data_IF_209871196455
#
_entry.id   IF_209871196455
#
_cell.length_a   1.000
_cell.length_b   1.000
_cell.length_c   1.000
_cell.angle_alpha   90.00
_cell.angle_beta   90.00
_cell.angle_gamma   90.00
#
_symmetry.space_group_name_H-M   'P 1'
#
loop_
_entity.id
_entity.type
_entity.pdbx_description
1 polymer ?
#
# COMPACT_ATOMS: atom_id res chain seq x y z
N UNK A 1 5.76 -12.94 -6.84
CA UNK A 1 5.73 -11.68 -5.72
C UNK A 1 3.71 -11.68 -5.67
N UNK A 2 3.69 -11.24 -4.47
CA UNK A 2 2.06 -11.16 -4.37
C UNK A 2 1.29 -9.98 -5.65
N UNK A 3 1.66 -9.54 -6.62
CA UNK A 3 1.33 -8.74 -7.14
C UNK A 3 1.79 -8.88 -8.63
N UNK A 4 2.15 -9.83 -8.95
CA UNK A 4 3.02 -10.25 -10.34
C UNK A 4 2.28 -9.95 -11.54
N UNK A 5 1.20 -10.42 -11.12
CA UNK A 5 -0.03 -10.69 -12.43
C UNK A 5 -0.74 -9.06 -11.88
N UNK A 6 -0.52 -8.46 -11.23
CA UNK A 6 -0.95 -6.66 -11.51
C UNK A 6 -0.30 -5.85 -12.11
N UNK A 7 -0.14 -5.84 -13.82
CA UNK A 7 0.68 -5.40 -14.69
C UNK A 7 0.87 -3.75 -14.29
N UNK A 8 0.50 -3.25 -13.26
CA UNK A 8 0.63 -1.88 -12.86
C UNK A 8 1.72 -1.48 -11.92
N UNK A 9 1.96 -2.72 -10.95
CA UNK A 9 2.67 -2.69 -10.07
C UNK A 9 4.10 -3.67 -9.89
N UNK A 10 4.16 -4.15 -10.78
CA UNK A 10 5.37 -5.60 -10.80
C UNK A 10 6.94 -4.22 -11.10
N UNK A 11 6.35 -2.95 -12.18
CA UNK A 11 7.43 -2.41 -12.33
C UNK A 11 8.22 -1.34 -11.11
N UNK A 12 7.56 -1.28 -10.28
CA UNK A 12 7.88 -0.60 -9.06
C UNK A 12 8.95 -1.67 -7.77
N UNK A 13 8.77 -3.04 -7.87
CA UNK A 13 9.12 -3.58 -7.17
C UNK A 13 10.94 -3.10 -7.09
N UNK A 14 11.87 -3.20 -5.25
CA UNK A 14 13.19 -3.18 -5.69
C UNK A 14 13.40 -1.55 -5.70
N UNK A 15 12.29 -0.59 -6.22
CA UNK A 15 13.19 0.44 -6.61
C UNK A 15 12.82 1.80 -5.35
N UNK A 16 13.46 2.84 -6.10
CA UNK A 16 13.67 3.95 -5.06
C UNK A 16 12.87 5.32 -5.67
N UNK A 17 12.57 6.04 -5.47
CA UNK A 17 12.03 7.33 -6.28
C UNK A 17 12.16 8.15 -5.29
N UNK A 18 13.09 9.25 -6.01
CA UNK A 18 13.12 10.60 -5.31
C UNK A 18 11.77 11.35 -5.87
N UNK A 19 11.03 12.03 -4.76
CA UNK A 19 10.40 12.88 -4.93
C UNK A 19 10.08 14.12 -4.08
N UNK A 20 9.21 14.94 -4.56
CA UNK A 20 9.20 16.08 -4.32
C UNK A 20 7.94 16.53 -3.52
N UNK A 21 7.63 17.39 -2.62
CA UNK A 21 6.20 17.22 -2.16
C UNK A 21 6.33 18.96 -2.02
N UNK A 22 5.13 19.35 -2.06
CA UNK A 22 4.96 21.12 -1.90
C UNK A 22 3.65 21.03 -1.26
N UNK A 23 4.28 21.42 0.15
CA UNK A 23 2.61 22.15 0.65
C UNK A 23 3.19 23.81 1.22
N UNK A 24 2.05 23.97 1.50
CA UNK A 24 2.46 25.86 1.46
C UNK A 24 3.49 26.60 0.82
N UNK A 25 3.85 26.24 -0.35
CA UNK A 25 4.95 27.02 -0.46
C UNK A 25 6.31 25.99 -0.79
N UNK A 26 6.37 25.58 0.28
CA UNK A 26 7.60 24.93 0.82
C UNK A 26 7.95 23.56 -0.20
N UNK A 27 9.00 23.20 -0.98
CA UNK A 27 9.74 22.12 -1.50
C UNK A 27 10.48 21.40 -0.37
N UNK A 28 9.97 19.94 0.60
CA UNK A 28 10.04 18.95 0.85
C UNK A 28 10.64 17.92 0.07
N UNK A 29 11.57 17.30 -0.06
CA UNK A 29 12.30 16.37 -0.67
C UNK A 29 11.56 15.20 -0.05
N UNK A 30 11.66 13.84 -0.37
CA UNK A 30 11.26 12.69 -0.02
C UNK A 30 11.82 11.68 -0.45
N UNK A 31 11.59 10.54 -0.62
CA UNK A 31 11.98 8.99 -1.08
C UNK A 31 11.04 8.09 -0.59
N UNK A 32 10.56 7.42 -1.79
CA UNK A 32 9.30 6.51 -1.65
C UNK A 32 10.52 4.98 -2.33
N UNK A 33 10.37 4.41 -0.99
CA UNK A 33 11.19 2.96 -1.41
C UNK A 33 9.77 1.94 -1.83
N UNK A 34 9.98 0.71 -2.82
CA UNK A 34 8.94 0.15 -2.89
C UNK A 34 9.83 -1.60 -2.49
N UNK A 35 9.22 -2.32 -1.63
CA UNK A 35 10.23 -3.69 -0.85
C UNK A 35 10.21 -4.63 -2.39
N UNK A 36 10.25 -5.73 -2.08
CA UNK A 36 10.55 -7.14 -3.35
C UNK A 36 8.96 -7.41 -4.01
N UNK A 37 8.04 -7.01 -2.86
CA UNK A 37 6.62 -7.23 -3.39
C UNK A 37 6.40 -6.31 -4.49
N UNK A 38 6.81 -4.97 -4.39
CA UNK A 38 5.88 -3.79 -4.82
C UNK A 38 5.12 -2.69 -3.97
N UNK A 39 5.32 -2.66 -2.60
CA UNK A 39 4.72 -2.00 -1.33
C UNK A 39 5.35 -1.55 -1.24
N UNK A 40 4.82 0.27 -0.54
CA UNK A 40 5.83 1.07 -0.15
C UNK A 40 6.42 0.99 1.05
N UNK A 41 7.63 0.58 1.16
CA UNK A 41 7.63 0.52 2.20
C UNK A 41 9.64 0.07 2.66
N UNK A 42 10.50 0.54 3.52
CA UNK A 42 11.49 0.51 4.05
C UNK A 42 11.91 -0.98 4.56
N UNK A 43 11.38 -2.34 4.15
CA UNK A 43 11.52 -3.29 4.91
C UNK A 43 10.89 -4.21 3.57
N UNK A 44 11.41 -5.47 4.20
CA UNK A 44 10.94 -6.80 3.16
C UNK A 44 10.05 -7.66 4.16
N UNK A 45 8.55 -7.62 3.22
CA UNK A 45 7.27 -8.11 4.26
C UNK A 45 7.62 -9.61 4.75
N UNK A 46 8.78 -10.62 3.71
CA UNK A 46 8.74 -11.72 3.88
C UNK A 46 9.05 -12.20 5.51
N UNK A 47 9.95 -11.05 6.02
CA UNK A 47 10.75 -11.77 7.10
C UNK A 47 9.72 -10.94 8.04
N UNK A 48 8.80 -11.07 8.25
CA UNK A 48 6.88 -11.31 9.01
C UNK A 48 6.27 -12.41 8.75
N UNK A 49 6.48 -13.14 8.18
CA UNK A 49 5.87 -14.52 7.60
C UNK A 49 6.05 -15.37 8.91
N UNK A 50 4.44 -15.33 9.42
CA UNK A 50 4.63 -16.14 10.68
C UNK A 50 4.52 -15.25 12.10
N UNK A 51 5.01 -14.16 12.18
CA UNK A 51 4.89 -13.30 12.95
C UNK A 51 3.45 -12.58 13.15
N UNK A 52 3.35 -11.98 14.50
CA UNK A 52 1.64 -11.26 15.13
C UNK A 52 2.47 -9.75 14.20
N UNK A 53 0.81 -9.78 13.26
CA UNK A 53 0.93 -8.12 12.49
C UNK A 53 -0.39 -7.77 12.71
N UNK A 54 -0.22 -6.08 12.65
CA UNK A 54 -1.58 -5.96 11.14
C UNK A 54 -1.65 -5.69 10.16
N UNK A 55 -2.22 -5.91 9.61
CA UNK A 55 -2.36 -5.72 8.07
C UNK A 55 -3.26 -4.20 8.29
N UNK A 56 -2.56 -3.32 6.95
CA UNK A 56 -2.82 -1.98 6.90
C UNK A 56 -3.18 -1.90 5.42
N UNK A 57 -4.49 -2.20 4.61
CA UNK A 57 -4.91 -2.19 3.12
C UNK A 57 -5.06 -0.82 2.95
N UNK A 58 -5.34 -0.18 1.69
CA UNK A 58 -6.30 0.44 1.24
C UNK A 58 -5.48 1.35 0.08
N UNK A 59 -5.66 2.09 -0.52
CA UNK A 59 -5.41 3.24 -1.60
C UNK A 59 -4.16 4.04 -1.44
N UNK A 60 -3.96 4.59 -2.65
CA UNK A 60 -2.71 5.75 -2.26
C UNK A 60 -2.79 6.80 -1.00
N UNK A 61 -4.03 7.05 0.19
CA UNK A 61 -4.15 7.63 1.69
C UNK A 61 -3.73 6.53 2.15
N UNK A 62 -3.25 5.25 2.12
CA UNK A 62 -2.77 4.22 2.82
C UNK A 62 -1.02 4.01 2.26
N UNK A 63 -0.76 4.29 1.19
CA UNK A 63 0.39 4.64 0.87
C UNK A 63 0.66 5.98 1.08
N UNK A 64 0.21 6.88 1.27
CA UNK A 64 1.18 7.77 1.70
C UNK A 64 1.65 8.78 0.71
N UNK A 65 0.87 8.78 -0.64
CA UNK A 65 1.51 9.54 -1.71
C UNK A 65 1.55 11.33 -1.42
N UNK A 66 2.72 11.76 -1.54
CA UNK A 66 3.20 13.02 -0.66
C UNK A 66 4.00 13.04 -0.42
N UNK A 67 4.10 12.10 0.81
CA UNK A 67 5.69 12.37 2.28
C UNK A 67 5.49 11.13 2.23
N UNK A 68 6.38 11.30 3.27
CA UNK A 68 7.28 10.37 3.25
C UNK A 68 6.58 9.32 4.24
N UNK A 69 7.00 7.96 4.17
CA UNK A 69 6.38 6.47 4.54
C UNK A 69 6.03 6.88 5.94
N UNK A 70 7.23 7.01 6.72
CA UNK A 70 6.86 7.69 8.37
C UNK A 70 5.97 8.21 8.76
N UNK A 71 5.19 9.03 8.23
CA UNK A 71 4.14 9.67 7.96
C UNK A 71 2.96 9.02 7.74
N UNK A 72 2.61 7.66 7.35
CA UNK A 72 1.65 7.20 7.08
C UNK A 72 0.90 6.79 8.44
N UNK A 73 -0.21 6.64 8.26
CA UNK A 73 -1.37 5.84 9.44
C UNK A 73 -0.87 4.97 9.48
N UNK A 74 -0.32 3.63 8.51
CA UNK A 74 0.31 2.74 9.39
C UNK A 74 1.28 2.82 10.27
N UNK A 75 2.03 3.78 9.77
CA UNK A 75 3.86 3.64 10.29
C UNK A 75 3.27 4.38 11.75
N UNK A 76 2.50 5.49 12.04
CA UNK A 76 2.04 5.79 13.37
C UNK A 76 1.22 5.05 14.05
N UNK A 77 0.10 4.00 13.20
CA UNK A 77 -0.58 2.81 14.36
C UNK A 77 0.63 1.84 14.85
N UNK A 78 0.95 1.96 14.30
CA UNK A 78 2.69 0.89 14.35
C UNK A 78 3.30 1.53 15.93
N UNK A 79 3.31 2.81 15.69
CA UNK A 79 4.11 3.52 16.98
C UNK A 79 3.43 3.21 17.94
N UNK A 80 1.99 3.57 17.69
CA UNK A 80 1.13 3.59 18.24
C UNK A 80 0.79 2.43 19.72
N UNK A 81 0.82 1.14 18.69
CA UNK A 81 0.21 -0.13 19.62
C UNK A 81 1.47 -1.21 19.64
N UNK A 82 2.65 -0.70 19.01
CA UNK A 82 4.03 -1.72 19.88
C UNK A 82 4.00 -2.57 18.68
N UNK A 83 2.90 -2.99 17.81
CA UNK A 83 3.25 -4.15 16.42
C UNK A 83 3.39 -3.49 15.55
N UNK A 84 3.75 -4.21 14.91
CA UNK A 84 4.38 -4.74 13.69
C UNK A 84 3.02 -4.34 12.60
N UNK A 85 2.81 -3.22 11.94
CA UNK A 85 1.74 -2.88 10.87
C UNK A 85 2.69 -3.06 9.61
N UNK A 86 2.11 -3.63 8.18
CA UNK A 86 2.51 -4.09 7.33
C UNK A 86 1.36 -3.00 6.35
N UNK A 87 1.88 -2.29 5.47
CA UNK A 87 1.74 -1.17 4.77
C UNK A 87 0.97 -1.43 3.61
N UNK A 88 0.30 -2.64 3.12
CA UNK A 88 -0.25 -2.89 1.85
C UNK A 88 -1.29 -2.00 1.11
N UNK A 89 -0.67 -0.61 1.02
CA UNK A 89 -1.78 0.51 0.55
C UNK A 89 -1.57 0.27 -1.13
N UNK A 90 -1.94 0.34 -2.31
CA UNK A 90 -2.28 0.21 -3.28
C UNK A 90 -2.90 1.52 -3.94
N UNK A 91 -1.65 2.35 -4.54
CA UNK A 91 -1.87 3.84 -5.65
C UNK A 91 -3.21 3.27 -6.90
N UNK A 92 -4.54 4.40 -6.85
CA UNK A 92 -5.37 3.65 -7.25
C UNK A 92 -6.27 2.70 -7.23
N UNK A 93 -6.22 1.91 -6.20
CA UNK A 93 -6.93 0.45 -5.39
C UNK A 93 -8.41 0.93 -5.83
N UNK A 94 -9.00 -0.11 -6.33
CA UNK A 94 -10.35 -0.39 -5.84
C UNK A 94 -10.76 -1.48 -4.61
N UNK A 95 -12.18 -1.19 -4.49
CA UNK A 95 -12.07 -2.13 -3.46
C UNK A 95 -11.66 -3.91 -3.56
N UNK A 96 -12.35 -4.08 -4.79
CA UNK A 96 -12.04 -5.53 -5.46
C UNK A 96 -10.15 -5.47 -5.32
N UNK A 97 -9.77 -4.82 -5.48
CA UNK A 97 -8.33 -5.11 -5.76
C UNK A 97 -8.07 -5.34 -3.79
N UNK A 98 -8.22 -4.28 -3.03
CA UNK A 98 -7.56 -4.21 -1.67
C UNK A 98 -8.31 -5.70 -1.20
N UNK A 99 -9.30 -6.03 -1.73
CA UNK A 99 -9.72 -7.50 -1.16
C UNK A 99 -8.91 -8.94 -2.04
N UNK A 100 -8.42 -8.34 -3.29
CA UNK A 100 -7.77 -9.70 -3.85
C UNK A 100 -5.75 -9.61 -3.03
N UNK A 101 -5.63 -8.44 -2.62
CA UNK A 101 -4.33 -8.65 -1.77
C UNK A 101 -4.81 -9.02 -0.57
N UNK A 102 -5.69 -9.07 0.32
CA UNK A 102 -6.17 -9.34 1.80
C UNK A 102 -5.94 -10.88 1.28
N UNK A 103 -6.76 -11.42 0.55
CA UNK A 103 -7.13 -12.69 -0.15
C UNK A 103 -5.47 -13.41 -0.03
N UNK A 104 -4.97 -12.86 -1.07
CA UNK A 104 -3.06 -13.64 -1.28
C UNK A 104 -2.53 -13.28 0.17
N UNK A 105 -2.83 -12.36 1.06
CA UNK A 105 -1.76 -12.25 2.07
C UNK A 105 -2.15 -12.91 3.98
N UNK A 106 -3.42 -13.07 3.83
CA UNK A 106 -3.80 -13.34 5.32
C UNK A 106 -3.81 -14.52 5.85
N UNK A 107 -3.38 -15.80 4.75
CA UNK A 107 -2.64 -17.18 5.14
C UNK A 107 -1.14 -16.71 5.55
N UNK A 108 -0.35 -15.87 5.15
CA UNK A 108 1.18 -16.05 5.43
C UNK A 108 1.68 -15.34 7.07
N UNK A 109 0.87 -14.77 7.57
CA UNK A 109 1.31 -14.34 8.93
C UNK A 109 0.00 -14.32 10.00
N UNK A 110 0.60 -14.54 11.13
CA UNK A 110 -0.55 -14.33 12.14
C UNK A 110 -0.67 -12.72 12.28
N UNK A 111 -2.13 -12.99 11.60
CA UNK A 111 -2.76 -11.22 12.16
C UNK A 111 -3.30 -11.06 13.28
N UNK A 112 -3.12 -9.80 14.10
CA UNK A 112 -3.53 -9.65 15.29
C UNK A 112 -4.96 -8.89 14.93
N UNK A 113 -4.98 -7.62 13.71
CA UNK A 113 -6.07 -7.03 13.57
C UNK A 113 -5.54 -6.60 11.82
N UNK A 114 -6.73 -6.52 10.93
CA UNK A 114 -6.73 -6.12 9.76
C UNK A 114 -7.42 -4.97 9.82
N UNK A 115 -7.17 -3.67 9.10
CA UNK A 115 -7.48 -1.97 9.05
C UNK A 115 -7.78 -2.21 7.68
N UNK A 116 -8.69 -1.64 7.00
CA UNK A 116 -8.71 -0.96 5.56
C UNK A 116 -9.31 -0.03 5.75
N UNK A 117 -8.60 0.83 4.72
CA UNK A 117 -9.32 2.28 4.31
C UNK A 117 -10.22 1.60 2.67
N UNK A 118 -11.52 1.85 2.80
CA UNK A 118 -11.89 1.73 1.89
C UNK A 118 -12.10 2.96 0.30
N UNK A 119 -11.66 2.40 -0.76
CA UNK A 119 -11.01 3.15 -1.84
C UNK A 119 -12.49 3.68 -2.63
N UNK A 120 -12.79 4.28 -3.16
CA UNK A 120 -13.91 4.85 -4.12
C UNK A 120 -14.35 3.59 -5.08
N UNK A 121 -15.64 2.92 -4.78
CA UNK A 121 -16.49 2.52 -5.35
C UNK A 121 -16.65 2.40 -6.85
N UNK A 122 -16.33 3.44 -7.76
CA UNK A 122 -15.74 3.35 -9.02
C UNK A 122 -14.61 3.45 -9.47
N UNK A 123 -13.90 3.06 -9.02
CA UNK A 123 -12.32 2.52 -9.18
C UNK A 123 -12.47 0.52 -9.27
N UNK A 124 -12.44 -0.08 -10.11
CA UNK A 124 -12.33 -1.69 -10.49
C UNK A 124 -11.37 -1.96 -10.97
N UNK A 125 -11.02 -3.28 -10.75
CA UNK A 125 -9.64 -4.24 -11.20
C UNK A 125 -10.57 -5.00 -12.66
N UNK A 126 -10.06 -4.50 -13.62
CA UNK A 126 -10.87 -5.66 -14.36
C UNK A 126 -9.47 -6.06 -15.67
N UNK A 127 -9.41 -7.69 -16.05
CA UNK A 127 -8.99 -7.86 -16.39
C UNK A 127 -6.47 -7.73 -16.07
N UNK A 128 -6.77 -7.37 -14.92
CA UNK A 128 -5.46 -7.06 -13.87
C UNK A 128 -4.66 -5.52 -14.25
N UNK A 129 -5.91 -5.09 -14.85
CA UNK A 129 -5.92 -3.57 -15.05
C UNK A 129 -6.57 -2.51 -14.02
N UNK A 130 -5.84 -1.44 -13.28
CA UNK A 130 -7.33 -0.67 -12.64
C UNK A 130 -7.37 0.08 -13.45
N UNK A 131 -8.92 0.29 -13.49
CA UNK A 131 -10.15 1.18 -14.08
C UNK A 131 -10.82 2.16 -13.46
N UNK A 132 -11.18 3.40 -13.59
CA UNK A 132 -11.70 4.44 -13.34
C UNK A 132 -13.05 4.46 -14.22
N UNK A 133 -14.34 4.19 -13.69
CA UNK A 133 -15.61 4.07 -14.03
C UNK A 133 -15.69 5.95 -14.44
N UNK A 134 -15.48 6.84 -15.21
CA UNK A 134 -16.33 8.02 -14.81
C UNK A 134 -17.44 7.66 -15.52
N UNK A 135 -18.30 9.01 -14.84
CA UNK A 135 -19.65 9.13 -14.64
C UNK A 135 -20.45 9.74 -15.87
N UNK A 136 -19.36 9.82 -17.16
CA UNK A 136 -19.83 10.18 -18.31
C UNK A 136 -19.99 9.20 -19.41
N UNK A 137 -20.67 8.30 -18.93
CA UNK A 137 -21.15 6.61 -19.34
C UNK A 137 -22.75 6.57 -19.16
#
# INVERSE_FOLDING_TARGET
>A
MIIDDLDIYSHRANKIHNCVHCYTGEVLPYSCRYNSWGFRSNEEYGQYENTLVVLCLGDSFTVNQGDSVENSWPSILEQQLGTKCLNFGLDGAGNDTIKLIHDRIKNKYKIAMTCVVYSYFHRRLFDGQLIQIDSEL
#
